data_IF_225358686808
#
_entry.id   IF_225358686808
#
_cell.length_a   1.000
_cell.length_b   1.000
_cell.length_c   1.000
_cell.angle_alpha   90.00
_cell.angle_beta   90.00
_cell.angle_gamma   90.00
#
_symmetry.space_group_name_H-M   'P 1'
#
loop_
_entity.id
_entity.type
_entity.pdbx_description
1 polymer ?
#
# COMPACT_ATOMS: atom_id res chain seq x y z
N UNK A 1 11.74 -1.91 -10.27
CA UNK A 1 10.47 -2.23 -10.16
C UNK A 1 9.75 -1.58 -9.21
N UNK A 2 8.99 -0.73 -8.86
CA UNK A 2 8.00 -0.06 -7.90
C UNK A 2 7.38 -1.07 -7.27
N UNK A 3 7.27 -1.22 -6.28
CA UNK A 3 6.78 -2.49 -5.61
C UNK A 3 5.36 -1.22 -4.95
N UNK A 4 4.60 -1.21 -5.19
CA UNK A 4 3.13 -0.66 -5.46
C UNK A 4 2.28 -1.16 -3.75
N UNK A 5 2.76 -0.53 -3.02
CA UNK A 5 2.08 -0.87 -1.15
C UNK A 5 1.31 0.17 -1.21
N UNK A 6 -0.18 -0.32 -0.74
CA UNK A 6 -0.96 0.36 -0.19
C UNK A 6 -1.15 0.25 1.09
N UNK A 7 -1.18 0.66 1.55
CA UNK A 7 -1.86 1.56 3.12
C UNK A 7 -2.70 2.42 2.70
N UNK A 8 -3.91 1.46 3.62
CA UNK A 8 -5.59 1.99 3.61
C UNK A 8 -5.56 3.16 5.04
N UNK A 9 -5.61 4.50 5.27
CA UNK A 9 -6.04 5.01 6.00
C UNK A 9 -7.42 5.07 5.81
N UNK A 10 -8.36 5.50 7.14
CA UNK A 10 -9.93 5.47 6.89
C UNK A 10 -10.41 6.83 6.39
N UNK A 11 -10.02 7.11 4.77
CA UNK A 11 -10.66 8.36 4.18
C UNK A 11 -11.51 8.07 2.83
N UNK A 12 -12.30 7.38 2.75
CA UNK A 12 -13.18 7.45 1.62
C UNK A 12 -14.65 7.40 2.05
N UNK A 13 -15.12 8.39 2.71
CA UNK A 13 -16.92 8.82 2.91
C UNK A 13 -17.09 9.53 1.57
N UNK A 14 -18.07 8.37 0.85
CA UNK A 14 -18.17 8.40 -0.65
C UNK A 14 -19.93 7.31 -0.75
N UNK A 15 -20.86 7.51 -0.87
CA UNK A 15 -21.64 7.21 -1.29
C UNK A 15 -22.55 5.78 -1.73
N UNK A 16 -22.64 4.48 -1.24
CA UNK A 16 -22.73 3.72 -2.16
C UNK A 16 -21.81 2.63 -2.50
N UNK A 17 -20.53 2.35 -2.34
CA UNK A 17 -19.76 1.74 -2.71
C UNK A 17 -18.93 0.87 -1.44
N UNK A 18 -18.75 -0.29 -1.67
CA UNK A 18 -18.82 -1.06 -0.46
C UNK A 18 -16.77 -0.74 -0.21
N UNK A 19 -16.09 -1.43 1.31
CA UNK A 19 -14.91 -1.23 1.13
C UNK A 19 -14.45 -1.88 -0.06
N UNK A 20 -14.90 -3.45 -0.26
CA UNK A 20 -14.24 -4.11 -1.47
C UNK A 20 -14.48 -3.78 -2.41
N UNK A 21 -14.96 -2.94 -3.24
CA UNK A 21 -15.49 -2.41 -4.44
C UNK A 21 -14.32 -1.11 -4.85
N UNK A 22 -13.57 -0.54 -3.40
CA UNK A 22 -13.03 0.32 -3.27
C UNK A 22 -11.62 -0.71 -3.51
N UNK A 23 -11.48 -1.43 -2.56
CA UNK A 23 -9.82 -2.46 -2.99
C UNK A 23 -9.42 -2.93 -4.21
N UNK A 24 -10.95 -3.69 -4.77
CA UNK A 24 -10.83 -3.80 -5.77
C UNK A 24 -10.36 -3.02 -7.12
N UNK A 25 -11.16 -1.65 -7.08
CA UNK A 25 -11.09 -0.98 -7.96
C UNK A 25 -9.00 -0.60 -7.87
N UNK A 26 -9.02 -0.29 -7.01
CA UNK A 26 -7.32 0.18 -6.46
C UNK A 26 -6.57 -0.52 -7.28
N UNK A 27 -6.69 -2.24 -6.80
CA UNK A 27 -5.47 -3.20 -6.86
C UNK A 27 -5.69 -3.44 -8.09
N UNK A 28 -6.60 -3.06 -9.38
CA UNK A 28 -6.84 -3.11 -10.58
C UNK A 28 -6.06 -1.91 -11.15
N UNK A 29 -6.71 -0.79 -10.94
CA UNK A 29 -5.84 0.04 -11.40
C UNK A 29 -4.53 0.35 -11.24
N UNK A 30 -3.76 0.03 -10.28
CA UNK A 30 -2.13 -0.01 -9.92
C UNK A 30 -1.77 -1.00 -10.27
N UNK A 31 -2.15 -1.95 -10.85
CA UNK A 31 -1.89 -3.77 -11.08
C UNK A 31 -0.60 -4.41 -10.21
N UNK A 32 -1.68 -3.91 -8.60
CA UNK A 32 -0.76 -4.62 -7.50
C UNK A 32 -0.82 -5.88 -7.37
N UNK A 33 0.97 -6.72 -7.17
CA UNK A 33 1.33 -8.33 -7.36
C UNK A 33 1.39 -8.19 -5.63
N UNK A 34 1.41 -7.14 -4.75
CA UNK A 34 1.29 -7.78 -3.64
C UNK A 34 0.60 -6.90 -2.84
N UNK A 35 0.04 -6.93 -1.39
CA UNK A 35 -1.24 -6.41 -0.39
C UNK A 35 -0.53 -6.67 0.65
N UNK A 36 -0.48 -5.40 1.35
CA UNK A 36 -0.10 -5.86 2.87
C UNK A 36 -1.28 -5.36 3.41
N UNK A 37 -1.46 -6.05 4.76
CA UNK A 37 -2.89 -5.65 5.16
C UNK A 37 -2.33 -6.53 7.04
N UNK A 38 -3.89 -5.71 7.63
CA UNK A 38 -3.56 -6.34 9.00
C UNK A 38 -4.76 -7.90 8.80
N UNK A 39 -4.25 -8.36 10.05
CA UNK A 39 -5.17 -10.20 10.34
C UNK A 39 -6.73 -9.59 10.14
N UNK A 40 -6.72 -8.14 10.54
CA UNK A 40 -8.04 -7.66 10.99
C UNK A 40 -8.65 -7.53 9.62
N UNK A 41 -8.50 -7.64 8.50
CA UNK A 41 -8.95 -7.64 6.79
C UNK A 41 -8.41 -9.02 6.00
N UNK A 42 -8.46 -9.95 6.82
CA UNK A 42 -8.07 -11.24 6.32
C UNK A 42 -9.14 -11.73 4.95
N UNK A 43 -10.19 -11.85 5.86
CA UNK A 43 -11.39 -12.22 4.85
C UNK A 43 -11.43 -11.43 3.87
N UNK A 44 -11.50 -10.01 4.08
CA UNK A 44 -11.70 -9.13 2.97
C UNK A 44 -10.27 -9.31 1.63
N UNK A 45 -9.08 -9.76 2.40
CA UNK A 45 -7.75 -10.06 1.37
C UNK A 45 -7.90 -11.38 0.97
N UNK A 46 -9.04 -12.02 1.29
CA UNK A 46 -9.07 -13.73 0.31
C UNK A 46 -9.51 -13.75 -0.47
N UNK A 47 -11.27 -13.09 -0.30
CA UNK A 47 -11.96 -12.40 -1.35
C UNK A 47 -11.51 -11.44 -2.85
N UNK A 48 -10.46 -10.19 -1.99
CA UNK A 48 -9.56 -10.10 -3.22
C UNK A 48 -8.54 -10.66 -4.06
N UNK A 49 -7.99 -11.78 -3.16
CA UNK A 49 -6.72 -12.44 -3.59
C UNK A 49 -7.22 -13.53 -4.92
N UNK A 50 -8.82 -13.79 -4.69
CA UNK A 50 -9.47 -14.79 -5.91
C UNK A 50 -10.16 -13.90 -6.72
N UNK A 51 -10.35 -12.87 -6.54
CA UNK A 51 -10.73 -11.92 -8.07
C UNK A 51 -10.41 -11.06 -8.17
N UNK A 52 -8.55 -10.40 -7.86
CA UNK A 52 -7.88 -9.30 -8.63
C UNK A 52 -6.23 -10.61 -9.09
N UNK A 53 -6.26 -10.26 -10.65
CA UNK A 53 -5.63 -11.19 -11.42
C UNK A 53 -3.87 -10.68 -10.80
N UNK A 54 -3.94 -9.35 -10.66
CA UNK A 54 -2.55 -8.89 -11.07
C UNK A 54 -1.98 -9.30 -9.40
N UNK A 55 -2.83 -9.97 -8.05
CA UNK A 55 -2.04 -9.63 -7.16
C UNK A 55 -2.03 -11.57 -6.50
N UNK A 56 -0.35 -11.45 -6.58
CA UNK A 56 0.23 -12.86 -6.31
C UNK A 56 0.30 -13.39 -4.73
N UNK A 57 0.58 -12.35 -4.67
CA UNK A 57 1.00 -12.51 -2.94
C UNK A 57 0.04 -11.74 -1.46
N UNK A 58 -0.45 -12.00 -0.58
CA UNK A 58 -1.01 -11.30 0.70
C UNK A 58 0.00 -11.46 1.66
N UNK A 59 0.39 -10.05 2.11
CA UNK A 59 1.19 -10.08 3.41
C UNK A 59 0.56 -9.54 4.56
N UNK A 60 0.58 -10.62 5.95
CA UNK A 60 -0.27 -10.37 6.93
C UNK A 60 0.40 -9.72 8.15
N UNK A 61 0.65 -8.76 8.46
CA UNK A 61 1.48 -7.60 9.71
C UNK A 61 0.59 -8.51 11.40
N UNK A 62 0.52 -9.63 10.94
CA UNK A 62 -0.32 -10.59 11.85
C UNK A 62 0.26 -12.01 11.58
N UNK A 63 0.39 -13.09 12.78
CA UNK A 63 0.43 -14.21 12.24
C UNK A 63 -0.71 -15.13 11.20
N UNK A 64 0.08 -15.61 10.68
CA UNK A 64 -0.53 -16.37 9.17
C UNK A 64 -1.52 -17.70 10.22
N UNK A 65 -2.53 -18.04 9.74
CA UNK A 65 -3.58 -18.85 10.67
C UNK A 65 -3.50 -20.15 9.41
N UNK A 66 -3.52 -21.31 9.68
CA UNK A 66 -3.53 -22.75 8.81
C UNK A 66 -4.60 -22.59 8.10
N UNK A 67 -5.83 -21.80 8.01
CA UNK A 67 -6.97 -21.80 7.47
C UNK A 67 -6.77 -20.53 6.12
N UNK A 68 -5.49 -19.76 6.63
CA UNK A 68 -5.26 -18.39 5.43
C UNK A 68 -4.79 -19.49 3.98
N UNK A 69 -5.15 -20.10 3.39
CA UNK A 69 -4.85 -20.78 2.69
C UNK A 69 -4.67 -19.92 1.40
N UNK A 70 -3.62 -20.89 0.58
CA UNK A 70 -2.69 -19.95 -0.90
C UNK A 70 -1.56 -19.24 -0.48
N UNK A 71 -1.52 -17.59 -1.14
CA UNK A 71 -0.38 -17.30 -1.82
C UNK A 71 -0.39 -16.09 0.04
N UNK A 72 -0.49 -16.50 1.60
CA UNK A 72 -0.35 -15.16 2.07
C UNK A 72 0.96 -15.81 2.86
N UNK A 73 1.34 -14.69 3.09
CA UNK A 73 2.84 -15.02 4.41
C UNK A 73 2.65 -13.65 5.39
N UNK A 74 3.50 -14.34 6.40
CA UNK A 74 3.54 -13.60 7.53
C UNK A 74 4.67 -12.52 7.38
N UNK A 75 4.42 -11.07 7.78
CA UNK A 75 5.99 -10.21 7.68
C UNK A 75 6.84 -10.34 8.82
N UNK A 76 6.01 -10.57 9.93
CA UNK A 76 7.33 -11.35 10.86
C UNK A 76 8.38 -12.39 10.29
N UNK A 77 7.59 -13.30 9.48
CA UNK A 77 8.52 -14.32 8.64
C UNK A 77 9.85 -14.10 7.70
N UNK A 78 9.10 -12.80 7.22
CA UNK A 78 9.64 -12.10 6.29
C UNK A 78 11.00 -11.54 7.15
N UNK A 79 10.14 -11.12 7.71
CA UNK A 79 11.72 -10.02 9.07
C UNK A 79 12.68 -10.94 8.97
N UNK A 80 12.23 -12.19 9.75
CA UNK A 80 13.31 -13.19 10.63
C UNK A 80 14.33 -13.36 9.17
N UNK A 81 13.74 -13.44 8.13
CA UNK A 81 14.97 -13.91 6.93
C UNK A 81 15.23 -12.84 5.95
N UNK A 82 15.48 -11.60 6.47
CA UNK A 82 15.56 -10.23 5.93
C UNK A 82 17.31 -10.13 6.10
N UNK A 83 18.03 -9.96 4.75
CA UNK A 83 19.49 -9.67 4.63
C UNK A 83 19.68 -7.88 4.92
N UNK A 84 20.34 -7.79 6.18
CA UNK A 84 20.61 -6.49 6.00
C UNK A 84 21.37 -5.82 5.49
N UNK A 85 21.70 -6.57 4.09
CA UNK A 85 22.30 -5.49 2.82
C UNK A 85 21.12 -4.86 2.14
N UNK A 86 21.60 -3.66 2.19
CA UNK A 86 20.31 -2.71 1.54
C UNK A 86 20.69 -3.31 -0.50
N UNK A 87 19.88 -3.28 -1.35
CA UNK A 87 19.25 -3.60 -2.41
C UNK A 87 20.12 -2.29 -3.11
N UNK A 88 20.82 -2.69 -4.41
CA UNK A 88 21.77 -1.62 -5.05
C UNK A 88 20.94 -0.66 -5.33
N UNK A 89 21.31 0.79 -5.45
CA UNK A 89 20.30 1.61 -5.74
C UNK A 89 20.66 1.77 -7.41
N UNK A 90 19.15 1.43 -7.84
CA UNK A 90 19.22 1.27 -9.26
C UNK A 90 18.32 2.67 -9.98
N UNK A 91 17.96 3.44 -9.18
CA UNK A 91 16.29 4.28 -9.37
C UNK A 91 17.05 5.75 -9.38
N UNK A 92 16.54 6.81 -9.75
CA UNK A 92 16.66 8.23 -10.01
C UNK A 92 15.86 8.75 -9.01
N UNK A 93 15.81 10.30 -8.79
CA UNK A 93 14.84 11.14 -7.83
C UNK A 93 13.28 11.28 -8.23
N UNK A 94 13.50 10.90 -9.75
CA UNK A 94 12.69 11.64 -10.61
C UNK A 94 11.37 9.77 -11.29
N UNK A 95 12.29 9.11 -10.63
CA UNK A 95 11.29 7.89 -10.92
C UNK A 95 9.91 7.97 -9.37
N UNK A 96 8.81 7.20 -10.09
CA UNK A 96 7.51 6.75 -9.30
C UNK A 96 8.26 5.88 -8.00
N UNK A 97 7.96 6.60 -6.80
CA UNK A 97 7.91 5.74 -5.52
C UNK A 97 6.81 5.41 -4.69
N UNK A 98 5.86 5.90 -4.94
CA UNK A 98 4.65 5.60 -4.81
C UNK A 98 3.02 6.15 -5.53
N UNK A 99 1.90 5.48 -5.23
CA UNK A 99 0.87 6.46 -5.66
C UNK A 99 -0.11 6.11 -4.44
N UNK A 100 -0.72 7.91 -3.94
CA UNK A 100 -1.62 8.24 -3.25
C UNK A 100 -3.15 8.21 -3.49
N UNK A 101 -3.85 7.24 -3.22
CA UNK A 101 -5.17 7.18 -3.72
C UNK A 101 -5.87 8.06 -2.90
N UNK A 102 -6.72 8.86 -3.62
CA UNK A 102 -7.68 9.84 -2.50
C UNK A 102 -8.95 9.90 -3.33
N UNK A 103 -10.37 10.34 -2.60
CA UNK A 103 -11.41 10.49 -3.40
C UNK A 103 -11.38 11.29 -3.83
N UNK A 104 -11.88 10.97 -5.18
CA UNK A 104 -11.96 11.69 -6.64
C UNK A 104 -13.88 12.66 -5.95
N UNK A 105 -13.72 14.12 -6.45
CA UNK A 105 -15.26 14.77 -6.69
C UNK A 105 -15.82 14.14 -7.87
N UNK A 106 -15.36 13.28 -8.48
CA UNK A 106 -16.01 12.09 -9.76
C UNK A 106 -16.38 10.79 -8.92
N UNK A 107 -16.94 10.48 -7.87
CA UNK A 107 -16.43 9.63 -7.11
C UNK A 107 -15.59 8.41 -6.93
N UNK A 108 -15.12 8.04 -8.15
CA UNK A 108 -13.84 7.20 -8.22
C UNK A 108 -12.25 7.49 -7.92
N UNK A 109 -11.24 6.57 -6.93
CA UNK A 109 -10.72 7.16 -6.34
C UNK A 109 -9.63 7.26 -7.44
N UNK A 110 -8.67 8.38 -7.43
CA UNK A 110 -7.60 8.83 -8.29
C UNK A 110 -6.16 8.86 -7.74
N UNK A 111 -5.13 8.15 -8.21
CA UNK A 111 -4.06 8.28 -7.64
C UNK A 111 -3.11 9.10 -8.20
N UNK A 112 -2.52 9.83 -6.90
CA UNK A 112 -1.40 10.57 -7.23
C UNK A 112 0.02 9.82 -7.06
N UNK A 113 0.20 10.11 -8.64
CA UNK A 113 1.99 10.06 -8.39
C UNK A 113 2.77 10.93 -8.26
N UNK A 114 3.57 10.35 -7.22
CA UNK A 114 4.52 10.95 -6.57
C UNK A 114 6.11 10.59 -7.17
N UNK A 115 6.87 10.56 -6.75
CA UNK A 115 8.13 10.51 -7.18
C UNK A 115 9.29 10.63 -6.26
N UNK A 116 10.09 10.11 -5.83
CA UNK A 116 11.22 10.03 -4.74
C UNK A 116 11.63 11.86 -4.22
N UNK A 117 11.43 12.77 -5.19
CA UNK A 117 11.54 14.29 -4.94
C UNK A 117 10.34 14.97 -4.18
N UNK A 118 9.21 14.45 -5.08
CA UNK A 118 8.02 14.99 -4.43
C UNK A 118 8.10 14.24 -2.34
N UNK A 119 8.18 13.41 -2.35
CA UNK A 119 8.34 12.31 -1.06
C UNK A 119 9.14 13.25 0.01
N UNK A 120 10.30 13.06 -0.27
CA UNK A 120 11.19 13.91 0.08
C UNK A 120 11.46 15.57 0.44
N UNK A 121 10.59 16.12 -0.04
CA UNK A 121 10.06 17.78 -0.16
C UNK A 121 9.09 17.44 0.69
N UNK A 122 7.89 16.89 0.88
CA UNK A 122 6.83 16.94 1.39
C UNK A 122 7.59 16.35 3.06
N UNK A 123 8.07 15.74 3.32
CA UNK A 123 8.79 15.24 4.77
C UNK A 123 9.86 16.60 5.40
N UNK A 124 10.23 17.09 4.40
CA UNK A 124 11.23 18.15 4.74
C UNK A 124 10.19 19.16 5.05
N UNK A 125 9.54 19.06 4.07
CA UNK A 125 8.29 20.64 4.63
C UNK A 125 7.57 20.85 6.32
N UNK A 126 7.42 19.04 5.97
CA UNK A 126 6.65 19.03 7.41
C UNK A 126 7.40 19.44 8.66
N UNK A 127 8.63 18.59 8.35
CA UNK A 127 9.22 18.80 9.56
C UNK A 127 9.90 20.29 9.86
N UNK A 128 10.30 20.90 8.98
CA UNK A 128 10.89 22.23 9.09
C UNK A 128 9.72 23.04 10.13
N UNK A 129 8.48 22.79 9.73
CA UNK A 129 7.41 23.32 9.95
C UNK A 129 7.34 23.21 11.12
N UNK A 130 7.25 21.70 11.89
CA UNK A 130 7.28 21.37 13.29
C UNK A 130 8.48 21.97 14.14
N UNK A 131 9.61 21.75 13.46
CA UNK A 131 10.38 22.48 14.18
C UNK A 131 10.89 24.14 14.77
N UNK A 132 9.99 25.45 13.57
CA UNK A 132 9.94 26.47 13.66
C UNK A 132 8.70 26.61 14.97
N UNK A 133 7.58 25.86 15.24
CA UNK A 133 6.67 25.78 16.05
C UNK A 133 7.02 26.15 17.10
N UNK A 134 8.50 24.86 17.70
CA UNK A 134 9.20 24.81 19.10
C UNK A 134 9.94 26.30 19.41
N UNK A 135 9.64 27.07 18.98
CA UNK A 135 10.24 27.86 19.67
C UNK A 135 9.68 29.18 19.88
#
# INVERSE_FOLDING_TARGET
MATRIITYPEVLRGYHTTKYDKCAYILNNCEARILITSGKQVKLAQQLSQTVRSLKNVVLTSPVHELDAGNFLSYDAIQCDYSEQRPVKVNIDLDLACLIYTSGSTGEPKGVMSDHSNVVFAANSITTHIAHFKM
#
